data_IF_199859282837
#
_entry.id   IF_199859282837
#
_cell.length_a   1.000
_cell.length_b   1.000
_cell.length_c   1.000
_cell.angle_alpha   90.00
_cell.angle_beta   90.00
_cell.angle_gamma   90.00
#
_symmetry.space_group_name_H-M   'P 1'
#
loop_
_entity.id
_entity.type
_entity.pdbx_description
1 polymer ?
2 branched ?
3 non-polymer ?
4 water ?
#
# COMPACT_ATOMS: atom_id res chain seq x y z
N UNK A 2 4.68 6.21 -18.68
CA UNK A 2 4.35 6.36 -17.25
C UNK A 2 2.84 6.42 -17.07
N UNK A 3 2.40 6.41 -15.80
CA UNK A 3 1.00 6.29 -15.46
C UNK A 3 0.55 7.52 -14.68
N UNK A 4 -0.68 8.01 -14.93
CA UNK A 4 -1.21 9.18 -14.24
C UNK A 4 -1.62 8.75 -12.84
N UNK A 5 -1.21 9.53 -11.84
CA UNK A 5 -1.59 9.33 -10.45
C UNK A 5 -2.60 10.40 -10.06
N UNK A 6 -3.68 10.08 -9.31
CA UNK A 6 -3.99 8.76 -8.79
C UNK A 6 -4.35 7.77 -9.88
N UNK A 7 -3.88 6.54 -9.68
CA UNK A 7 -4.05 5.48 -10.64
C UNK A 7 -4.87 4.35 -10.04
N UNK A 8 -5.85 3.88 -10.81
CA UNK A 8 -6.63 2.71 -10.44
C UNK A 8 -6.17 1.47 -11.21
N UNK A 9 -5.79 0.44 -10.45
CA UNK A 9 -5.43 -0.86 -10.98
C UNK A 9 -6.59 -1.81 -10.67
N UNK A 10 -7.44 -2.15 -11.66
CA UNK A 10 -8.45 -3.19 -11.43
C UNK A 10 -7.78 -4.49 -11.11
N UNK A 11 -8.40 -5.26 -10.20
CA UNK A 11 -7.94 -6.58 -9.81
C UNK A 11 -9.05 -7.53 -10.18
N UNK A 12 -9.06 -8.04 -11.41
CA UNK A 12 -10.24 -8.74 -11.90
C UNK A 12 -10.53 -10.00 -11.10
N UNK A 13 -11.74 -10.11 -10.61
CA UNK A 13 -12.14 -11.25 -9.82
C UNK A 13 -11.68 -11.17 -8.36
N UNK A 14 -11.11 -10.03 -7.95
CA UNK A 14 -10.62 -9.80 -6.63
C UNK A 14 -9.28 -10.43 -6.36
N UNK A 15 -8.78 -10.28 -5.14
CA UNK A 15 -7.49 -10.87 -4.78
C UNK A 15 -7.67 -12.31 -4.30
N UNK A 16 -6.57 -13.04 -4.40
CA UNK A 16 -6.52 -14.43 -4.01
C UNK A 16 -5.12 -14.64 -3.49
N UNK A 17 -4.92 -15.60 -2.58
CA UNK A 17 -3.56 -15.94 -2.21
C UNK A 17 -2.75 -16.33 -3.43
N UNK A 18 -1.49 -15.90 -3.42
CA UNK A 18 -0.49 -16.12 -4.47
C UNK A 18 -0.51 -15.02 -5.53
N UNK A 19 -1.40 -14.06 -5.40
CA UNK A 19 -1.35 -12.90 -6.26
C UNK A 19 -0.31 -11.92 -5.74
N UNK A 20 0.56 -11.49 -6.65
CA UNK A 20 1.67 -10.58 -6.38
C UNK A 20 1.46 -9.31 -7.18
N UNK A 21 1.36 -8.19 -6.46
CA UNK A 21 1.24 -6.88 -7.08
C UNK A 21 2.63 -6.21 -7.01
N UNK A 22 3.11 -5.71 -8.14
CA UNK A 22 4.39 -5.00 -8.23
C UNK A 22 4.15 -3.59 -8.72
N UNK A 23 4.70 -2.64 -7.96
CA UNK A 23 4.60 -1.22 -8.27
C UNK A 23 5.99 -0.67 -8.34
N UNK A 24 6.29 0.02 -9.43
CA UNK A 24 7.56 0.73 -9.62
C UNK A 24 7.24 2.21 -9.75
N UNK A 25 7.98 3.03 -9.02
CA UNK A 25 7.85 4.47 -9.21
C UNK A 25 9.03 5.19 -8.58
N UNK A 26 8.99 6.51 -8.65
CA UNK A 26 10.04 7.35 -8.05
C UNK A 26 9.33 8.38 -7.16
N UNK A 27 9.86 8.54 -5.95
CA UNK A 27 9.29 9.51 -5.05
C UNK A 27 9.66 10.90 -5.54
N UNK A 28 8.69 11.81 -5.53
CA UNK A 28 8.94 13.19 -5.88
C UNK A 28 9.86 13.85 -4.85
N UNK A 29 10.51 14.98 -5.25
CA UNK A 29 11.25 15.76 -4.26
C UNK A 29 10.30 16.31 -3.19
N UNK A 30 10.71 16.37 -1.96
CA UNK A 30 9.91 17.01 -0.93
C UNK A 30 8.57 16.30 -0.77
N UNK A 31 8.55 14.98 -0.96
CA UNK A 31 7.29 14.26 -0.82
C UNK A 31 6.73 14.38 0.59
N UNK A 32 5.40 14.31 0.66
CA UNK A 32 4.69 14.23 1.91
C UNK A 32 4.09 12.85 2.18
N UNK A 33 3.57 12.20 1.12
CA UNK A 33 2.85 10.96 1.38
C UNK A 33 2.83 10.10 0.12
N UNK A 34 2.58 8.80 0.35
CA UNK A 34 2.23 7.81 -0.66
C UNK A 34 1.04 7.05 -0.10
N UNK A 35 0.16 6.56 -0.97
CA UNK A 35 -0.87 5.66 -0.45
C UNK A 35 -1.24 4.58 -1.48
N UNK A 36 -1.37 3.36 -0.93
CA UNK A 36 -2.03 2.26 -1.64
C UNK A 36 -3.34 1.99 -0.92
N UNK A 37 -4.42 1.87 -1.69
CA UNK A 37 -5.75 1.61 -1.16
C UNK A 37 -6.35 0.42 -1.91
N UNK A 38 -6.32 -0.75 -1.25
CA UNK A 38 -7.03 -1.91 -1.79
C UNK A 38 -8.49 -1.80 -1.38
N UNK A 39 -9.39 -1.71 -2.38
CA UNK A 39 -10.77 -1.33 -2.12
C UNK A 39 -11.75 -2.47 -2.35
N UNK A 40 -12.73 -2.53 -1.45
CA UNK A 40 -13.93 -3.37 -1.59
C UNK A 40 -15.11 -2.40 -1.67
N UNK A 41 -15.51 -2.05 -2.88
CA UNK A 41 -16.47 -0.96 -3.06
C UNK A 41 -15.91 0.32 -2.42
N UNK A 42 -16.72 0.98 -1.59
CA UNK A 42 -16.30 2.14 -0.86
C UNK A 42 -15.36 1.84 0.29
N UNK A 43 -15.33 0.58 0.76
CA UNK A 43 -14.46 0.24 1.85
C UNK A 43 -13.02 0.12 1.38
N UNK A 44 -12.10 0.38 2.32
CA UNK A 44 -10.68 0.19 2.09
C UNK A 44 -10.25 -1.02 2.90
N UNK A 45 -10.05 -2.16 2.22
CA UNK A 45 -9.60 -3.36 2.93
C UNK A 45 -8.21 -3.16 3.54
N UNK A 46 -7.31 -2.56 2.78
CA UNK A 46 -5.93 -2.38 3.20
C UNK A 46 -5.43 -1.07 2.62
N UNK A 47 -5.16 -0.15 3.56
CA UNK A 47 -4.57 1.16 3.30
C UNK A 47 -3.14 1.11 3.80
N UNK A 48 -2.19 1.43 2.91
CA UNK A 48 -0.75 1.43 3.20
C UNK A 48 -0.26 2.84 2.89
N UNK A 49 0.16 3.58 3.94
CA UNK A 49 0.34 5.03 3.80
C UNK A 49 1.65 5.48 4.43
N UNK A 50 2.74 5.49 3.64
CA UNK A 50 3.95 6.19 4.03
C UNK A 50 3.69 7.68 4.20
N UNK A 51 4.07 8.22 5.37
CA UNK A 51 3.99 9.64 5.72
C UNK A 51 5.42 10.09 6.00
N UNK A 52 5.88 11.07 5.20
CA UNK A 52 7.26 11.51 5.27
C UNK A 52 7.50 12.53 6.39
N UNK A 53 6.46 13.19 6.88
CA UNK A 53 6.58 14.15 7.94
C UNK A 53 5.33 14.22 8.80
N UNK A 54 5.21 13.28 9.72
CA UNK A 54 4.14 13.36 10.70
C UNK A 54 4.86 13.76 11.99
N UNK A 55 4.76 15.03 12.38
CA UNK A 55 5.48 15.55 13.55
C UNK A 55 6.98 15.23 13.48
N UNK A 56 7.58 15.48 12.31
CA UNK A 56 9.01 15.34 12.08
C UNK A 56 9.52 13.90 12.17
N UNK A 57 8.57 12.96 11.96
CA UNK A 57 8.89 11.54 11.90
C UNK A 57 8.38 10.96 10.59
N UNK A 58 9.10 9.99 10.06
CA UNK A 58 8.65 9.23 8.91
C UNK A 58 8.07 7.92 9.42
N UNK A 59 6.83 7.64 9.01
CA UNK A 59 6.12 6.47 9.51
C UNK A 59 5.21 5.95 8.41
N UNK A 60 5.00 4.64 8.43
CA UNK A 60 3.99 4.04 7.58
C UNK A 60 2.80 3.70 8.44
N UNK A 61 1.65 4.17 8.00
CA UNK A 61 0.37 3.88 8.66
C UNK A 61 -0.42 2.90 7.79
N UNK A 62 -0.90 1.81 8.43
CA UNK A 62 -1.78 0.87 7.74
C UNK A 62 -3.09 0.77 8.51
N UNK A 63 -4.17 0.61 7.76
CA UNK A 63 -5.50 0.60 8.36
C UNK A 63 -6.52 0.06 7.35
N UNK A 64 -7.76 -0.03 7.84
CA UNK A 64 -8.92 -0.46 7.08
C UNK A 64 -10.03 0.57 7.32
N UNK A 65 -10.80 0.88 6.27
CA UNK A 65 -11.92 1.83 6.35
C UNK A 65 -13.18 1.05 6.05
N UNK A 66 -14.13 1.05 7.02
CA UNK A 66 -15.39 0.32 6.89
C UNK A 66 -16.52 1.32 7.12
N UNK A 67 -17.44 1.40 6.17
CA UNK A 67 -18.57 2.34 6.32
C UNK A 67 -18.08 3.76 6.64
N UNK A 68 -16.99 4.17 5.98
CA UNK A 68 -16.38 5.51 6.15
C UNK A 68 -15.67 5.71 7.48
N UNK A 69 -15.44 4.66 8.27
CA UNK A 69 -14.75 4.78 9.54
C UNK A 69 -13.41 4.07 9.45
N UNK A 70 -12.35 4.80 9.82
CA UNK A 70 -11.03 4.21 9.95
C UNK A 70 -10.96 3.41 11.24
N UNK A 71 -10.33 2.24 11.16
CA UNK A 71 -10.18 1.39 12.33
C UNK A 71 -8.87 1.65 13.07
N UNK A 72 -8.38 0.63 13.74
CA UNK A 72 -7.16 0.73 14.53
C UNK A 72 -5.96 0.78 13.59
N UNK A 73 -5.14 1.81 13.75
CA UNK A 73 -3.95 1.94 12.91
C UNK A 73 -2.90 0.95 13.37
N UNK A 74 -2.17 0.43 12.37
CA UNK A 74 -0.98 -0.38 12.61
C UNK A 74 0.19 0.42 12.07
N UNK A 75 1.16 0.75 12.92
CA UNK A 75 2.26 1.62 12.50
C UNK A 75 3.61 0.92 12.51
N UNK A 76 4.42 1.26 11.50
CA UNK A 76 5.74 0.68 11.27
C UNK A 76 6.69 1.86 11.07
N UNK A 77 7.75 1.91 11.89
CA UNK A 77 8.78 2.92 11.81
C UNK A 77 9.93 2.49 10.88
N UNK A 78 10.04 1.20 10.44
CA UNK A 78 10.93 1.01 9.30
C UNK A 78 10.34 1.78 8.12
N UNK A 79 11.18 2.55 7.43
CA UNK A 79 10.71 3.54 6.47
C UNK A 79 11.65 3.53 5.26
N UNK A 80 11.37 2.69 4.26
CA UNK A 80 12.33 2.43 3.22
C UNK A 80 12.26 3.34 2.01
N UNK A 81 11.33 4.30 2.02
CA UNK A 81 11.19 5.24 0.93
C UNK A 81 12.04 6.48 1.18
N UNK A 82 12.46 7.10 0.09
CA UNK A 82 13.35 8.26 0.15
C UNK A 82 12.92 9.29 -0.90
N UNK A 83 12.71 10.56 -0.49
CA UNK A 83 12.39 11.61 -1.44
C UNK A 83 13.39 11.57 -2.59
N UNK A 84 12.84 11.67 -3.79
CA UNK A 84 13.63 11.77 -4.99
C UNK A 84 14.10 10.44 -5.58
N UNK A 85 13.85 9.31 -4.92
CA UNK A 85 14.51 8.07 -5.31
C UNK A 85 13.52 7.01 -5.77
N UNK A 86 13.97 6.16 -6.71
CA UNK A 86 13.14 5.09 -7.24
C UNK A 86 12.95 3.98 -6.22
N UNK A 87 11.76 3.37 -6.25
CA UNK A 87 11.39 2.31 -5.36
C UNK A 87 10.63 1.23 -6.14
N UNK A 88 10.58 0.07 -5.48
CA UNK A 88 9.72 -1.04 -5.88
C UNK A 88 8.94 -1.48 -4.66
N UNK A 89 7.61 -1.57 -4.80
CA UNK A 89 6.76 -2.17 -3.77
C UNK A 89 6.22 -3.49 -4.32
N UNK A 90 6.35 -4.57 -3.54
CA UNK A 90 5.70 -5.81 -3.87
C UNK A 90 4.74 -6.16 -2.74
N UNK A 91 3.48 -6.38 -3.11
CA UNK A 91 2.46 -6.80 -2.20
C UNK A 91 2.04 -8.23 -2.57
N UNK A 92 2.35 -9.19 -1.70
CA UNK A 92 1.99 -10.58 -1.93
C UNK A 92 0.77 -10.89 -1.08
N UNK A 93 -0.30 -11.35 -1.72
CA UNK A 93 -1.45 -11.80 -0.96
C UNK A 93 -1.18 -13.21 -0.43
N UNK A 94 -1.18 -13.35 0.86
CA UNK A 94 -1.07 -14.64 1.52
C UNK A 94 -2.43 -14.99 2.11
N UNK A 95 -2.68 -16.24 2.52
CA UNK A 95 -3.99 -16.60 3.01
C UNK A 95 -4.50 -15.72 4.13
N UNK A 96 -3.62 -15.33 5.06
CA UNK A 96 -4.08 -14.60 6.24
C UNK A 96 -3.62 -13.14 6.32
N UNK A 97 -2.76 -12.71 5.40
CA UNK A 97 -2.31 -11.32 5.42
C UNK A 97 -1.82 -10.88 4.05
N UNK A 98 -1.78 -9.56 3.89
CA UNK A 98 -0.95 -8.96 2.84
C UNK A 98 0.49 -8.92 3.37
N UNK A 99 1.44 -9.27 2.52
CA UNK A 99 2.85 -9.23 2.89
C UNK A 99 3.55 -8.23 1.96
N UNK A 100 4.19 -7.18 2.54
CA UNK A 100 4.73 -6.11 1.74
C UNK A 100 6.25 -6.11 1.85
N UNK A 101 6.91 -6.02 0.70
CA UNK A 101 8.35 -5.81 0.61
C UNK A 101 8.62 -4.56 -0.21
N UNK A 102 9.65 -3.81 0.17
CA UNK A 102 10.04 -2.62 -0.58
C UNK A 102 11.51 -2.79 -0.93
N UNK A 103 11.86 -2.54 -2.18
CA UNK A 103 13.25 -2.63 -2.62
C UNK A 103 13.88 -3.95 -2.18
N UNK A 104 13.08 -5.02 -2.35
CA UNK A 104 13.46 -6.43 -2.11
C UNK A 104 13.59 -6.81 -0.66
N UNK A 105 13.30 -5.92 0.28
CA UNK A 105 13.38 -6.24 1.68
C UNK A 105 11.97 -6.28 2.28
N UNK A 106 11.69 -7.34 3.01
CA UNK A 106 10.45 -7.47 3.73
C UNK A 106 10.25 -6.25 4.60
N UNK A 107 9.02 -5.70 4.57
CA UNK A 107 8.68 -4.55 5.37
C UNK A 107 7.68 -4.88 6.46
N UNK A 108 6.49 -5.39 6.07
CA UNK A 108 5.45 -5.58 7.09
C UNK A 108 4.43 -6.57 6.51
N UNK A 109 3.61 -7.07 7.42
CA UNK A 109 2.43 -7.89 7.12
C UNK A 109 1.21 -7.20 7.71
N UNK A 110 0.04 -7.41 7.08
CA UNK A 110 -1.21 -6.84 7.52
C UNK A 110 -2.28 -7.94 7.48
N UNK A 111 -2.74 -8.35 8.65
CA UNK A 111 -3.73 -9.40 8.77
C UNK A 111 -5.02 -8.99 8.08
N UNK A 112 -5.65 -9.94 7.36
CA UNK A 112 -6.88 -9.63 6.67
C UNK A 112 -8.01 -9.32 7.64
N UNK A 113 -8.51 -8.07 7.62
CA UNK A 113 -9.71 -7.67 8.33
C UNK A 113 -10.95 -7.83 7.45
N UNK A 114 -10.84 -7.44 6.19
CA UNK A 114 -11.83 -7.70 5.16
C UNK A 114 -11.53 -9.08 4.61
N UNK A 115 -12.46 -10.00 4.88
CA UNK A 115 -12.20 -11.41 4.63
C UNK A 115 -12.76 -11.91 3.32
N UNK A 116 -13.63 -11.11 2.65
CA UNK A 116 -14.14 -11.43 1.32
C UNK A 116 -13.12 -11.00 0.30
N UNK A 117 -12.03 -11.76 0.20
CA UNK A 117 -10.93 -11.32 -0.64
C UNK A 117 -11.32 -11.16 -2.10
N UNK A 118 -12.24 -12.00 -2.56
CA UNK A 118 -12.83 -12.00 -3.89
C UNK A 118 -13.46 -10.65 -4.23
N UNK A 119 -13.85 -9.88 -3.19
CA UNK A 119 -14.55 -8.64 -3.40
C UNK A 119 -13.64 -7.41 -3.33
N UNK A 120 -12.36 -7.63 -3.12
CA UNK A 120 -11.34 -6.57 -3.09
C UNK A 120 -10.85 -6.49 -4.55
N UNK A 121 -11.50 -5.60 -5.33
CA UNK A 121 -11.49 -5.67 -6.78
C UNK A 121 -10.71 -4.54 -7.43
N UNK A 122 -10.10 -3.67 -6.64
CA UNK A 122 -9.29 -2.63 -7.23
C UNK A 122 -8.27 -2.12 -6.22
N UNK A 123 -7.21 -1.54 -6.80
CA UNK A 123 -6.13 -0.91 -6.01
C UNK A 123 -5.92 0.49 -6.53
N UNK A 124 -6.09 1.46 -5.62
CA UNK A 124 -5.75 2.84 -5.92
C UNK A 124 -4.33 3.14 -5.47
N UNK A 125 -3.57 3.82 -6.32
CA UNK A 125 -2.19 4.23 -6.04
C UNK A 125 -2.13 5.74 -6.15
N UNK A 126 -1.72 6.38 -5.07
CA UNK A 126 -1.77 7.84 -5.03
C UNK A 126 -0.57 8.40 -4.28
N UNK A 127 -0.45 9.72 -4.34
CA UNK A 127 0.56 10.39 -3.56
C UNK A 127 1.67 10.96 -4.43
N UNK A 128 2.76 11.29 -3.74
CA UNK A 128 3.79 12.17 -4.26
C UNK A 128 4.85 11.33 -4.97
N UNK A 129 4.42 10.71 -6.06
CA UNK A 129 5.26 9.82 -6.83
C UNK A 129 5.05 10.06 -8.32
N UNK A 130 6.09 9.71 -9.07
CA UNK A 130 5.95 9.39 -10.48
C UNK A 130 5.78 7.88 -10.57
N UNK A 131 4.69 7.45 -11.16
CA UNK A 131 4.34 6.04 -11.21
C UNK A 131 4.81 5.46 -12.55
N UNK A 132 5.73 4.51 -12.47
CA UNK A 132 6.30 3.91 -13.65
C UNK A 132 5.45 2.73 -14.16
N UNK A 133 5.08 1.80 -13.27
CA UNK A 133 4.29 0.65 -13.66
C UNK A 133 3.60 0.06 -12.43
N UNK A 134 2.48 -0.60 -12.71
CA UNK A 134 1.71 -1.29 -11.68
C UNK A 134 1.09 -2.49 -12.35
N UNK A 135 1.34 -3.69 -11.79
CA UNK A 135 0.84 -4.90 -12.44
C UNK A 135 0.70 -6.00 -11.41
N UNK A 136 0.18 -7.13 -11.85
CA UNK A 136 0.05 -8.28 -10.96
C UNK A 136 0.35 -9.55 -11.76
N UNK A 137 0.69 -10.58 -11.00
CA UNK A 137 0.92 -11.92 -11.50
C UNK A 137 0.66 -12.92 -10.38
N UNK A 138 0.61 -14.19 -10.73
CA UNK A 138 0.57 -15.28 -9.76
C UNK A 138 1.93 -15.86 -9.54
N UNK A 139 2.22 -16.15 -8.30
CA UNK A 139 3.47 -16.83 -8.02
C UNK A 139 3.14 -18.28 -7.61
X LIG B 1 -6.30 10.22 13.75
X LIG B 1 -5.04 9.52 13.22
X LIG B 1 -4.66 9.95 11.83
X LIG B 1 -5.90 9.92 10.97
X LIG B 1 -6.96 10.86 11.56
X LIG B 1 -8.21 11.00 10.75
X LIG B 1 -3.94 9.85 14.03
X LIG B 1 -3.62 9.09 11.35
X LIG B 1 -5.58 10.25 9.62
X LIG B 1 -7.35 10.27 12.77
X LIG B 1 -8.87 9.73 10.45
X LIG B 1 -6.07 11.14 14.03
X LIG B 1 -5.17 8.53 13.23
X LIG B 1 -4.33 10.88 11.87
X LIG B 1 -6.28 8.99 10.99
X LIG B 1 -6.56 11.74 11.72
X LIG B 1 -8.84 11.57 11.24
X LIG B 1 -8.01 11.45 9.90
X LIG B 1 -3.25 9.46 13.72
X LIG B 1 -3.43 9.34 10.56
X LIG B 1 -9.57 9.86 10.00
X LIG B 2 -6.16 9.41 8.66
X LIG B 2 -5.96 9.98 7.27
X LIG B 2 -6.42 9.00 6.23
X LIG B 2 -5.77 7.63 6.48
X LIG B 2 -6.05 7.18 7.88
X LIG B 2 -5.42 5.88 8.25
X LIG B 2 -6.71 11.20 7.19
X LIG B 2 -6.10 9.46 4.91
X LIG B 2 -4.39 7.70 6.21
X LIG B 2 -5.51 8.15 8.79
X LIG B 2 -5.74 5.45 9.55
X LIG B 2 -7.13 9.31 8.85
X LIG B 2 -5.01 10.18 7.14
X LIG B 2 -7.40 8.90 6.30
X LIG B 2 -6.17 6.98 5.86
X LIG B 2 -7.04 7.12 8.01
X LIG B 2 -5.71 5.19 7.61
X LIG B 2 -4.44 5.97 8.17
X LIG B 2 -6.63 11.52 6.40
X LIG B 2 -6.37 8.90 4.34
X LIG B 2 -4.25 7.97 5.43
X LIG B 2 -5.36 4.72 9.70
X LIG C 1 -4.30 5.57 16.56
X LIG C 1 -5.47 3.72 15.92
X LIG C 1 -7.15 11.48 16.01
X LIG C 1 -6.87 9.52 14.91
X LIG C 1 -7.32 5.36 14.53
X LIG C 1 -8.08 7.58 14.06
X LIG C 1 -6.15 7.27 15.48
X LIG C 1 -7.27 10.24 16.00
X LIG C 1 -7.94 9.48 17.12
X LIG C 1 -8.23 6.22 13.93
X LIG C 1 -7.03 8.11 14.83
X LIG C 1 -6.29 5.89 15.32
X LIG C 1 -5.28 5.00 16.00
X LIG C 1 -7.44 4.43 14.47
X LIG C 1 -8.68 8.16 13.63
X LIG C 1 -5.42 7.62 15.96
X LIG C 1 -7.49 9.54 17.93
X LIG C 1 -8.88 9.86 17.24
X LIG C 1 -8.08 8.54 16.85
X LIG C 1 -8.93 5.86 13.41
#
# INVERSE_FOLDING_TARGET
MPLIVPYNLPLPGGVVPRMLITILGTVKPNANRIALDFQRGNDVAFHFNPRFNENNRRVIVCNTKLDNNWGREERQSVFPFESGKPFKIQVLVEPDHFKVAVNDAHLLQYNHRVKKLNEISKLGISGDIDLTSASYTMI
ASO C1 C2 C3 C4 C5 C6 O2 O3 O4 O5 O6 H1 H2 H3 H4 H5 H61 H62 HO2 HO3 HO6
GAL C1 C2 C3 C4 C5 C6 O2 O3 O4 O5 O6 H1 H2 H3 H4 H5 H61 H62 HO2 HO3 HO4 HO6
A1JL1 O11 O12 O13 N1 C13 C15 C17 C20 C21 C14 C16 C18 C19 H22 H24 H25 H28 H27 H26 H23
#
